data_IF_753927406519
#
_entry.id   IF_753927406519
#
_cell.length_a   1.000
_cell.length_b   1.000
_cell.length_c   1.000
_cell.angle_alpha   90.00
_cell.angle_beta   90.00
_cell.angle_gamma   90.00
#
_symmetry.space_group_name_H-M   'P 1'
#
loop_
_entity.id
_entity.type
_entity.pdbx_description
1 polymer ?
#
# COMPACT_ATOMS: atom_id res chain seq x y z
N UNK A 1 -59.11 -10.12 -51.97
CA UNK A 1 -57.91 -10.52 -51.44
C UNK A 1 -57.45 -9.08 -50.73
N UNK A 2 -57.36 -9.25 -49.14
CA UNK A 2 -57.05 -8.60 -48.38
C UNK A 2 -56.20 -8.09 -47.83
N UNK A 3 -55.53 -7.58 -47.91
CA UNK A 3 -54.09 -7.05 -47.31
C UNK A 3 -54.13 -6.91 -45.75
N UNK A 4 -53.82 -7.83 -44.90
CA UNK A 4 -53.61 -7.61 -43.29
C UNK A 4 -52.45 -6.77 -43.02
N UNK A 5 -52.11 -5.44 -42.86
CA UNK A 5 -51.14 -4.69 -42.49
C UNK A 5 -50.79 -5.17 -41.03
N UNK A 6 -49.58 -5.61 -40.54
CA UNK A 6 -48.93 -5.89 -39.32
C UNK A 6 -48.43 -4.65 -39.16
N UNK A 7 -49.26 -3.99 -37.77
CA UNK A 7 -48.67 -2.69 -37.13
C UNK A 7 -47.53 -3.41 -36.38
N UNK A 8 -46.24 -3.35 -36.01
CA UNK A 8 -45.42 -3.50 -35.51
C UNK A 8 -44.87 -2.19 -34.96
N UNK A 9 -45.48 -1.95 -33.32
CA UNK A 9 -45.18 -1.72 -32.30
C UNK A 9 -44.02 -1.77 -31.77
N UNK A 10 -43.09 -0.78 -31.66
CA UNK A 10 -41.71 -0.79 -31.23
C UNK A 10 -41.69 0.32 -30.07
N UNK A 11 -41.49 -1.08 -28.79
CA UNK A 11 -41.57 0.29 -27.23
C UNK A 11 -40.36 0.01 -27.24
N UNK A 12 -39.99 1.57 -27.17
CA UNK A 12 -38.38 1.89 -26.54
C UNK A 12 -38.79 1.71 -25.01
N UNK A 13 -38.11 0.94 -24.40
CA UNK A 13 -37.75 1.02 -23.04
C UNK A 13 -36.64 2.13 -22.56
N UNK A 14 -37.08 3.64 -21.68
CA UNK A 14 -35.73 4.34 -21.97
C UNK A 14 -35.49 3.43 -20.70
N UNK A 15 -34.10 3.08 -20.19
CA UNK A 15 -33.62 2.63 -18.86
C UNK A 15 -33.37 3.81 -18.51
N UNK A 16 -33.80 4.44 -17.62
CA UNK A 16 -33.54 5.56 -16.58
C UNK A 16 -32.14 5.03 -15.87
N UNK A 17 -31.08 4.97 -15.83
CA UNK A 17 -29.94 4.52 -15.28
C UNK A 17 -29.99 5.90 -14.41
N UNK A 18 -30.36 5.00 -13.03
CA UNK A 18 -30.53 5.61 -11.50
C UNK A 18 -28.80 5.87 -11.49
N UNK A 19 -27.97 6.72 -11.39
CA UNK A 19 -26.51 7.03 -10.98
C UNK A 19 -26.34 6.88 -9.71
N UNK A 20 -26.12 6.04 -9.18
CA UNK A 20 -25.84 6.25 -7.96
C UNK A 20 -24.36 6.18 -7.39
N UNK A 21 -24.44 7.90 -6.86
CA UNK A 21 -23.39 8.16 -6.55
C UNK A 21 -23.03 7.90 -5.14
N UNK A 22 -21.79 6.56 -5.61
CA UNK A 22 -20.68 6.44 -4.38
C UNK A 22 -19.96 7.16 -4.47
N UNK A 23 -20.87 7.14 -2.90
CA UNK A 23 -19.81 8.48 -1.63
C UNK A 23 -18.26 7.53 -1.27
N UNK A 24 -17.29 8.23 -2.12
CA UNK A 24 -15.61 8.27 -1.82
C UNK A 24 -15.81 7.66 -0.08
N UNK A 25 -15.65 6.52 0.33
CA UNK A 25 -14.86 6.25 1.81
C UNK A 25 -13.34 6.67 1.93
N UNK A 26 -14.32 7.70 2.69
CA UNK A 26 -12.22 7.66 3.69
C UNK A 26 -11.67 6.83 3.74
N UNK A 27 -10.46 6.49 3.14
CA UNK A 27 -9.93 5.13 3.16
C UNK A 27 -8.48 5.55 4.56
N UNK A 28 -8.35 5.27 5.59
CA UNK A 28 -7.60 4.87 6.30
C UNK A 28 -6.58 3.97 6.17
N UNK A 29 -5.08 4.31 5.36
CA UNK A 29 -4.61 3.23 5.11
C UNK A 29 -3.11 3.00 6.56
N UNK A 30 -3.12 2.32 7.17
CA UNK A 30 -1.48 2.33 8.12
C UNK A 30 -0.83 1.26 7.73
N UNK A 31 0.44 1.47 6.91
CA UNK A 31 1.56 1.42 6.90
C UNK A 31 2.61 1.50 7.98
N UNK A 32 2.99 0.30 8.40
CA UNK A 32 3.74 0.09 9.74
C UNK A 32 5.27 -0.60 9.18
N UNK A 33 6.21 0.00 9.91
CA UNK A 33 7.72 -0.28 10.15
C UNK A 33 8.41 -0.64 10.63
N UNK A 34 9.91 -1.25 10.48
CA UNK A 34 10.81 -1.33 11.72
C UNK A 34 11.91 -0.27 11.26
N UNK A 35 12.70 0.21 12.21
CA UNK A 35 13.68 1.07 11.79
C UNK A 35 14.91 0.22 11.87
N UNK A 36 15.88 -0.09 11.72
CA UNK A 36 16.97 -0.92 11.62
C UNK A 36 18.53 -0.53 10.89
N UNK A 37 19.39 -0.23 11.11
CA UNK A 37 20.76 -0.02 10.55
C UNK A 37 21.23 -0.80 9.14
N UNK A 38 20.33 -1.56 8.94
CA UNK A 38 20.63 -2.97 7.89
C UNK A 38 19.68 -1.97 6.21
N UNK A 39 18.91 -1.19 7.38
CA UNK A 39 18.44 -0.64 6.20
C UNK A 39 18.79 1.09 5.61
N UNK A 40 19.62 1.26 6.32
CA UNK A 40 20.13 2.63 5.74
C UNK A 40 21.18 2.77 4.94
N UNK A 41 21.34 3.69 3.76
CA UNK A 41 22.17 3.94 2.62
C UNK A 41 23.53 4.69 2.39
N UNK A 42 24.64 4.18 2.89
CA UNK A 42 25.13 2.51 3.41
C UNK A 42 24.66 2.53 4.80
N UNK A 43 24.35 0.98 5.22
CA UNK A 43 23.80 0.28 6.22
C UNK A 43 25.03 0.85 7.27
N UNK A 44 24.68 0.70 8.48
CA UNK A 44 25.60 1.44 9.38
C UNK A 44 25.85 0.06 10.41
N UNK A 45 26.57 0.36 11.73
CA UNK A 45 27.38 -0.74 12.65
C UNK A 45 26.23 -0.34 13.70
N UNK A 46 25.28 0.96 14.16
CA UNK A 46 24.70 0.82 14.96
C UNK A 46 24.11 -0.44 15.72
N UNK A 47 23.56 -0.62 17.02
CA UNK A 47 22.69 -1.52 17.91
C UNK A 47 21.20 -0.93 17.66
N UNK A 48 21.03 0.68 17.49
CA UNK A 48 19.76 1.14 17.56
C UNK A 48 18.76 0.43 17.04
N UNK A 49 17.51 0.20 17.44
CA UNK A 49 16.14 -0.17 16.89
C UNK A 49 14.92 0.68 16.74
N UNK A 50 14.14 0.54 15.80
CA UNK A 50 12.66 1.43 16.20
C UNK A 50 11.28 1.03 15.20
N UNK A 51 10.54 1.30 15.79
CA UNK A 51 9.51 1.10 14.75
C UNK A 51 8.44 2.07 14.75
N UNK A 52 7.58 2.17 13.74
CA UNK A 52 6.48 2.93 13.74
C UNK A 52 5.30 3.01 12.39
N UNK A 53 4.54 3.54 12.49
CA UNK A 53 3.36 3.12 11.79
C UNK A 53 3.06 5.09 11.01
N UNK A 54 2.61 4.88 10.16
CA UNK A 54 2.13 5.95 9.09
C UNK A 54 0.76 5.74 8.63
N UNK A 55 -0.25 6.44 9.42
CA UNK A 55 -1.31 6.49 8.95
C UNK A 55 -1.76 7.67 7.63
N UNK A 56 -2.29 7.08 6.45
CA UNK A 56 -2.69 7.67 5.34
C UNK A 56 -4.06 8.05 5.62
N UNK A 57 -5.15 9.14 5.21
CA UNK A 57 -6.20 9.86 5.30
C UNK A 57 -6.41 9.91 3.49
N UNK A 58 -6.88 9.22 2.91
CA UNK A 58 -6.53 9.77 1.22
C UNK A 58 -7.88 10.52 0.85
N UNK A 59 -8.59 10.80 1.74
CA UNK A 59 -9.57 11.95 1.35
C UNK A 59 -9.14 13.46 2.42
N UNK A 60 -8.93 13.09 3.58
CA UNK A 60 -8.47 14.37 4.50
C UNK A 60 -7.04 14.35 3.64
N UNK A 61 -6.34 14.00 2.97
CA UNK A 61 -4.79 14.53 2.42
C UNK A 61 -3.91 14.65 3.67
N UNK A 62 -4.14 13.49 4.35
CA UNK A 62 -3.04 13.63 5.88
C UNK A 62 -2.62 12.25 6.44
N UNK A 63 -1.20 12.92 6.39
CA UNK A 63 -0.70 11.65 7.04
C UNK A 63 -0.37 12.11 8.61
N UNK A 64 -0.56 10.74 9.73
CA UNK A 64 -0.29 10.95 10.67
C UNK A 64 0.91 9.91 10.95
N UNK A 65 1.90 10.22 12.26
CA UNK A 65 2.62 9.63 12.02
C UNK A 65 3.01 8.89 13.44
N UNK A 66 3.40 7.82 14.16
CA UNK A 66 3.86 7.79 15.30
C UNK A 66 5.16 6.48 15.18
N UNK A 67 6.14 7.19 15.91
CA UNK A 67 7.48 6.49 15.75
C UNK A 67 8.13 6.35 17.09
N UNK A 68 8.54 5.21 17.59
CA UNK A 68 9.06 4.97 19.12
C UNK A 68 10.76 4.12 18.48
N UNK A 69 11.54 4.63 19.12
CA UNK A 69 13.38 4.29 19.04
C UNK A 69 14.24 5.13 20.33
N UNK A 70 15.60 3.80 20.26
CA UNK A 70 16.17 4.08 20.93
C UNK A 70 17.63 4.80 20.61
N UNK A 71 17.48 5.65 19.63
CA UNK A 71 19.01 6.16 19.15
C UNK A 71 19.16 7.04 19.87
N UNK A 72 20.48 7.16 20.78
CA UNK A 72 21.36 7.95 21.48
C UNK A 72 21.75 9.27 21.10
N UNK A 73 21.71 9.92 21.51
CA UNK A 73 22.52 11.68 21.02
C UNK A 73 21.80 11.70 19.78
N UNK A 74 20.64 11.82 19.60
CA UNK A 74 19.44 12.33 18.33
C UNK A 74 19.48 13.29 18.35
N UNK A 75 20.21 13.69 17.02
CA UNK A 75 20.37 15.14 16.65
C UNK A 75 18.95 15.30 15.39
N UNK A 76 18.98 14.61 14.41
CA UNK A 76 17.64 14.81 13.59
C UNK A 76 16.74 13.92 13.53
N UNK A 77 15.66 13.69 12.62
CA UNK A 77 14.51 12.62 12.40
C UNK A 77 13.85 12.82 11.14
N UNK A 78 13.72 12.53 10.33
CA UNK A 78 12.90 13.11 9.49
C UNK A 78 12.38 11.84 8.51
N UNK A 79 10.47 11.77 7.44
CA UNK A 79 10.33 11.33 7.09
C UNK A 79 10.65 11.58 5.74
N UNK A 80 11.25 10.98 5.23
CA UNK A 80 11.44 10.76 3.40
C UNK A 80 11.09 10.48 2.29
N UNK A 81 11.10 10.88 0.99
CA UNK A 81 10.27 10.38 0.01
C UNK A 81 10.47 11.27 -1.05
N UNK A 82 9.77 11.05 -2.55
CA UNK A 82 9.45 9.06 -2.93
C UNK A 82 10.94 8.69 -2.92
N UNK A 83 10.92 7.41 -2.80
CA UNK A 83 12.03 6.41 -3.13
C UNK A 83 11.63 5.14 -2.57
N UNK A 84 11.81 3.75 -3.26
CA UNK A 84 12.03 3.01 -2.74
C UNK A 84 12.78 2.23 -2.03
N UNK A 85 12.51 0.79 -1.42
CA UNK A 85 13.61 0.16 -0.65
C UNK A 85 14.79 0.46 -0.95
N UNK A 86 15.90 0.81 -0.31
CA UNK A 86 17.30 0.81 -0.43
C UNK A 86 17.83 1.82 -1.46
N UNK A 87 16.99 3.15 -1.75
CA UNK A 87 17.33 4.07 -2.15
C UNK A 87 17.31 5.38 -1.70
N UNK A 88 18.18 6.57 -1.38
CA UNK A 88 18.22 7.77 -0.81
C UNK A 88 16.74 8.62 -1.56
N UNK A 89 16.31 9.79 -0.78
CA UNK A 89 15.72 10.39 -1.15
C UNK A 89 15.53 11.96 -0.09
N UNK A 90 15.13 13.14 -0.76
CA UNK A 90 14.82 14.33 0.63
C UNK A 90 13.82 14.47 0.93
N UNK A 91 14.64 14.71 2.14
CA UNK A 91 13.42 15.17 3.52
C UNK A 91 12.38 15.88 2.82
N UNK A 92 10.81 14.96 3.54
CA UNK A 92 9.79 15.87 3.15
C UNK A 92 8.74 16.50 4.67
N UNK A 93 9.25 15.50 5.68
CA UNK A 93 9.09 16.14 7.13
C UNK A 93 10.13 15.99 8.03
N UNK A 94 10.26 17.14 9.07
CA UNK A 94 11.12 16.90 10.01
C UNK A 94 10.22 16.19 11.28
N UNK A 95 11.05 15.56 11.78
CA UNK A 95 10.15 14.76 12.68
C UNK A 95 11.14 15.75 14.41
N UNK A 96 10.23 15.42 15.66
CA UNK A 96 11.13 15.71 17.17
C UNK A 96 11.99 14.98 17.30
N UNK A 97 13.18 15.19 18.11
CA UNK A 97 14.24 14.55 18.52
C UNK A 97 14.19 13.72 19.60
N UNK A 98 13.21 13.05 19.84
CA UNK A 98 12.58 12.32 21.18
C UNK A 98 12.15 10.65 20.69
N UNK A 99 13.02 9.58 21.68
CA UNK A 99 12.32 8.58 21.87
C UNK A 99 11.01 8.06 21.25
N UNK A 100 10.17 8.83 21.34
CA UNK A 100 8.73 8.93 21.16
C UNK A 100 8.26 10.31 20.39
N UNK A 101 7.72 9.99 18.80
CA UNK A 101 7.57 10.96 18.27
C UNK A 101 5.84 10.77 17.52
N UNK A 102 5.17 12.26 17.51
CA UNK A 102 3.86 11.91 17.05
C UNK A 102 3.59 12.91 16.56
N UNK A 103 2.96 12.74 15.66
CA UNK A 103 1.85 14.08 14.48
C UNK A 103 1.19 13.72 13.45
N UNK A 104 0.52 15.06 12.84
CA UNK A 104 0.08 14.77 11.69
C UNK A 104 0.46 16.06 10.87
N UNK A 105 0.45 15.62 9.55
CA UNK A 105 1.12 16.48 8.37
C UNK A 105 0.03 16.50 7.24
N UNK A 106 -0.03 17.69 6.66
CA UNK A 106 -0.86 17.79 5.15
C UNK A 106 0.30 17.37 4.24
N UNK A 107 -0.59 16.53 3.23
CA UNK A 107 -0.26 15.52 1.79
C UNK A 107 -0.62 16.74 0.65
N UNK A 108 0.14 16.42 -0.72
CA UNK A 108 -0.33 16.77 -1.78
C UNK A 108 -1.54 15.27 -2.15
N UNK A 109 -1.99 15.58 -3.30
CA UNK A 109 -2.55 14.11 -3.61
C UNK A 109 -1.40 13.00 -4.32
N UNK A 110 -0.85 13.78 -5.11
CA UNK A 110 0.67 13.00 -5.33
C UNK A 110 1.41 12.30 -4.16
N UNK A 111 1.75 13.54 -2.97
CA UNK A 111 2.49 12.54 -1.95
C UNK A 111 1.64 11.15 -0.99
N UNK A 112 -0.03 11.76 -0.99
CA UNK A 112 -0.86 10.10 -0.47
C UNK A 112 -0.43 9.20 -1.42
N UNK A 113 -0.64 9.32 -2.98
CA UNK A 113 0.00 8.32 -4.00
C UNK A 113 1.17 7.32 -3.88
N UNK A 114 1.92 8.66 -3.62
CA UNK A 114 3.38 8.04 -3.29
C UNK A 114 3.36 7.48 -1.75
N UNK A 115 3.20 7.56 -0.87
CA UNK A 115 3.10 6.94 0.73
C UNK A 115 2.24 5.81 0.45
N UNK A 116 0.90 5.55 -0.08
CA UNK A 116 0.51 4.26 -0.49
C UNK A 116 1.11 3.34 -1.49
N UNK A 117 1.99 3.95 -2.27
CA UNK A 117 2.88 2.89 -2.72
C UNK A 117 3.94 2.51 -1.97
N UNK A 118 3.95 2.86 -0.69
CA UNK A 118 5.03 2.52 -0.16
C UNK A 118 6.54 3.22 -0.06
N UNK A 119 6.48 4.19 -0.75
CA UNK A 119 8.11 5.15 -1.20
C UNK A 119 8.49 5.97 -0.32
N UNK A 120 7.60 5.93 1.10
CA UNK A 120 8.32 6.73 2.07
C UNK A 120 9.23 6.03 3.10
N UNK A 121 9.90 6.67 3.89
CA UNK A 121 10.62 5.61 5.00
C UNK A 121 11.05 7.07 5.79
N UNK A 122 11.26 6.61 7.32
CA UNK A 122 11.84 7.03 8.66
C UNK A 122 13.22 7.18 8.73
N UNK A 123 13.88 7.65 9.12
CA UNK A 123 15.15 8.06 9.56
C UNK A 123 15.21 8.50 10.55
N UNK A 124 16.53 8.08 11.69
CA UNK A 124 17.22 9.08 12.85
C UNK A 124 18.14 9.35 12.63
N UNK A 125 18.80 10.51 12.83
CA UNK A 125 20.54 10.38 13.06
C UNK A 125 20.93 10.76 14.28
N UNK A 126 22.27 10.43 14.46
CA UNK A 126 22.88 11.03 15.82
C UNK A 126 24.17 11.22 15.74
N UNK A 127 25.22 12.27 16.40
CA UNK A 127 26.07 12.60 16.30
C UNK A 127 27.12 11.80 16.14
N UNK A 128 26.91 10.15 15.91
CA UNK A 128 27.85 9.27 15.50
C UNK A 128 27.44 8.82 14.39
N UNK A 129 26.37 9.18 13.87
CA UNK A 129 25.59 8.90 12.47
C UNK A 129 24.76 10.09 11.84
N UNK A 130 25.87 11.23 11.56
CA UNK A 130 25.10 12.19 11.07
C UNK A 130 24.60 11.87 9.25
N UNK A 131 24.95 10.99 8.93
CA UNK A 131 24.07 10.68 7.47
C UNK A 131 23.04 9.65 7.77
N UNK A 132 22.46 9.10 9.10
CA UNK A 132 21.57 8.32 9.08
C UNK A 132 21.74 7.22 10.16
N UNK A 133 21.35 6.88 11.33
CA UNK A 133 21.30 6.00 12.40
C UNK A 133 20.76 4.47 11.70
N UNK A 134 19.59 4.56 11.36
CA UNK A 134 18.45 3.69 11.54
C UNK A 134 17.49 4.34 10.92
N UNK A 135 16.68 3.89 9.45
CA UNK A 135 15.69 3.67 8.57
C UNK A 135 15.15 2.83 8.98
N UNK A 136 13.66 3.29 8.20
CA UNK A 136 12.84 1.94 8.21
C UNK A 136 11.70 2.55 6.95
N UNK A 137 11.50 1.40 5.87
CA UNK A 137 10.26 1.74 4.88
C UNK A 137 9.07 1.60 5.05
N UNK A 138 8.18 2.31 4.98
CA UNK A 138 7.42 2.46 5.45
C UNK A 138 6.04 1.67 3.85
N UNK A 139 6.52 0.95 3.85
CA UNK A 139 6.41 -0.28 2.42
C UNK A 139 4.86 -1.35 2.47
N UNK A 140 4.39 -1.49 3.88
CA UNK A 140 3.45 -2.92 4.09
C UNK A 140 3.82 -3.90 3.43
N UNK A 141 5.62 -3.98 3.02
CA UNK A 141 6.27 -5.63 2.53
C UNK A 141 6.18 -6.96 3.78
N UNK A 142 5.24 -6.45 5.30
CA UNK A 142 5.27 -7.42 6.23
C UNK A 142 4.22 -8.06 6.32
N UNK A 143 3.41 -7.87 4.82
CA UNK A 143 1.85 -8.01 4.90
C UNK A 143 2.36 -9.56 4.17
N UNK A 144 2.24 -10.58 4.82
CA UNK A 144 2.27 -11.98 4.35
C UNK A 144 0.50 -12.09 4.00
N UNK A 145 0.53 -12.61 2.69
CA UNK A 145 -0.52 -12.99 1.81
C UNK A 145 -1.54 -13.45 2.90
N UNK A 146 -3.02 -12.47 3.06
CA UNK A 146 -3.87 -13.47 3.65
C UNK A 146 -4.20 -14.43 3.79
N UNK A 147 -4.82 -15.54 4.71
CA UNK A 147 -5.00 -16.82 4.39
C UNK A 147 -6.16 -16.49 3.06
N UNK A 148 -7.38 -15.27 2.69
CA UNK A 148 -8.12 -15.72 1.67
C UNK A 148 -7.21 -15.25 0.27
N UNK A 149 -6.16 -14.82 0.17
CA UNK A 149 -5.15 -14.54 -1.08
C UNK A 149 -4.53 -16.11 -1.09
N UNK A 150 -3.85 -17.03 -0.12
CA UNK A 150 -3.31 -18.14 0.00
C UNK A 150 -4.66 -19.10 -0.82
N UNK A 151 -6.01 -18.77 0.11
CA UNK A 151 -7.19 -19.54 -0.50
C UNK A 151 -7.55 -19.36 -1.43
N UNK A 152 -7.39 -18.65 -2.18
CA UNK A 152 -7.52 -17.87 -4.09
C UNK A 152 -6.57 -18.87 -4.96
N UNK A 153 -5.05 -18.71 -4.68
CA UNK A 153 -3.91 -19.37 -5.01
C UNK A 153 -4.48 -20.91 -5.08
N UNK A 154 -4.57 -21.52 -3.83
CA UNK A 154 -4.81 -22.88 -4.20
C UNK A 154 -6.20 -23.33 -4.75
N UNK A 155 -6.95 -22.74 -4.77
CA UNK A 155 -8.27 -22.34 -5.86
C UNK A 155 -8.26 -22.47 -7.21
N UNK A 156 -7.59 -21.62 -7.33
CA UNK A 156 -6.80 -21.12 -8.87
C UNK A 156 -6.16 -22.94 -9.19
N UNK A 157 -5.24 -23.21 -8.37
CA UNK A 157 -4.69 -24.87 -9.11
C UNK A 157 -5.27 -25.31 -9.03
N UNK A 158 -6.17 -25.72 -7.65
CA UNK A 158 -7.18 -26.89 -8.06
C UNK A 158 -7.93 -27.23 -9.34
N UNK A 159 -8.87 -25.75 -9.79
CA UNK A 159 -9.48 -25.71 -11.12
C UNK A 159 -8.62 -25.64 -11.67
N UNK A 160 -7.43 -25.38 -12.58
CA UNK A 160 -6.73 -25.76 -13.30
C UNK A 160 -6.43 -26.97 -13.41
N UNK A 161 -5.80 -28.00 -12.32
CA UNK A 161 -5.59 -29.61 -11.99
C UNK A 161 -6.82 -30.32 -12.84
N UNK A 162 -8.22 -29.95 -12.09
CA UNK A 162 -9.23 -30.55 -12.56
C UNK A 162 -9.72 -30.51 -13.88
N UNK A 163 -9.93 -28.94 -14.32
CA UNK A 163 -10.47 -28.42 -15.61
C UNK A 163 -9.00 -29.38 -16.62
N UNK A 164 -7.65 -29.44 -16.08
CA UNK A 164 -6.48 -30.14 -17.15
C UNK A 164 -7.18 -31.65 -16.96
N UNK A 165 -7.30 -32.40 -16.12
CA UNK A 165 -7.64 -33.76 -15.94
C UNK A 165 -9.18 -33.93 -16.70
N UNK A 166 -9.81 -33.25 -16.62
CA UNK A 166 -11.06 -33.73 -17.23
C UNK A 166 -11.12 -33.42 -18.86
N UNK A 167 -10.37 -32.35 -19.34
CA UNK A 167 -9.86 -32.28 -20.61
C UNK A 167 -9.40 -33.18 -21.06
N UNK A 168 -8.41 -33.66 -20.36
CA UNK A 168 -7.53 -34.96 -21.15
C UNK A 168 -8.46 -36.23 -20.69
N UNK A 169 -9.72 -36.46 -19.87
CA UNK A 169 -10.25 -37.81 -20.64
C UNK A 169 -11.46 -37.61 -21.09
N UNK A 170 -11.61 -36.55 -21.63
CA UNK A 170 -12.24 -36.19 -22.77
C UNK A 170 -11.95 -36.51 -23.99
N UNK A 171 -10.78 -36.64 -24.46
CA UNK A 171 -9.65 -36.60 -25.37
C UNK A 171 -9.74 -37.83 -25.37
N UNK A 172 -9.66 -39.03 -24.68
CA UNK A 172 -9.26 -40.29 -24.57
C UNK A 172 -10.51 -40.88 -25.06
N UNK A 173 -11.45 -40.33 -24.56
CA UNK A 173 -12.89 -41.41 -24.57
C UNK A 173 -13.57 -40.56 -26.44
N UNK A 174 -12.74 -40.34 -27.14
CA UNK A 174 -12.89 -39.52 -28.71
C UNK A 174 -12.12 -40.33 -29.45
N UNK A 175 -10.85 -41.15 -28.95
CA UNK A 175 -9.77 -41.79 -29.49
C UNK A 175 -10.66 -42.91 -29.32
#
# INVERSE_FOLDING_TARGET
MRRVSILVAVTAVVASGLMIGSSARATVTTLNFVMQQSQEVPPTGSTAVGKGTLKVDDVANTLTYVVDENVTNETAAHIHGPAARGVNAGVLFPLATTPHKTGTVSLTAAQVADALAGKYYVNAHSTAFPGGEIRGQADNQNSVPTLSQWGMIVLALALLLTGGWYAFRRRRALA
#
